data_IF_549445096924
#
_entry.id   IF_549445096924
#
_cell.length_a   1.000
_cell.length_b   1.000
_cell.length_c   1.000
_cell.angle_alpha   90.00
_cell.angle_beta   90.00
_cell.angle_gamma   90.00
#
_symmetry.space_group_name_H-M   'P 1'
#
loop_
_entity.id
_entity.type
_entity.pdbx_description
1 polymer ?
#
# COMPACT_ATOMS: atom_id res chain seq x y z
N UNK A 1 16.45 -17.70 11.45
CA UNK A 1 15.98 -17.41 9.89
C UNK A 1 14.56 -16.82 10.00
N UNK A 2 14.72 -15.44 9.85
CA UNK A 2 13.69 -14.71 9.99
C UNK A 2 12.94 -15.45 8.75
N UNK A 3 11.52 -15.28 8.87
CA UNK A 3 11.16 -16.13 7.74
C UNK A 3 10.23 -14.65 6.81
N UNK A 4 10.66 -13.55 7.32
CA UNK A 4 10.23 -12.24 6.96
C UNK A 4 11.39 -11.68 5.62
N UNK A 5 11.51 -11.76 4.36
CA UNK A 5 12.20 -11.37 3.17
C UNK A 5 12.61 -9.88 3.43
N UNK A 6 12.16 -9.25 4.72
CA UNK A 6 12.07 -7.59 5.18
C UNK A 6 13.41 -6.80 5.13
N UNK A 7 14.79 -7.76 5.42
CA UNK A 7 16.11 -7.52 4.97
C UNK A 7 16.60 -7.20 3.40
N UNK A 8 16.18 -7.11 2.45
CA UNK A 8 15.90 -6.93 1.42
C UNK A 8 15.20 -5.44 1.59
N UNK A 9 13.98 -5.11 1.95
CA UNK A 9 13.49 -4.30 1.73
C UNK A 9 14.72 -2.61 2.13
N UNK A 10 15.24 -2.78 3.13
CA UNK A 10 16.18 -1.84 3.40
C UNK A 10 17.26 -1.20 2.13
N UNK A 11 17.70 -2.17 1.58
CA UNK A 11 18.73 -2.13 0.18
C UNK A 11 17.87 -1.32 -0.94
N UNK A 12 16.71 -1.41 -1.36
CA UNK A 12 15.97 -0.85 -2.08
C UNK A 12 15.40 0.21 -1.78
N UNK A 13 15.03 0.60 -0.67
CA UNK A 13 13.81 1.39 0.47
C UNK A 13 14.77 2.41 1.46
N UNK A 14 15.51 2.89 0.52
CA UNK A 14 17.01 3.29 1.57
C UNK A 14 16.38 5.01 1.18
N UNK A 15 17.25 5.54 2.16
CA UNK A 15 17.11 6.74 2.38
C UNK A 15 16.94 7.86 0.81
N UNK A 16 18.16 7.89 -0.01
CA UNK A 16 18.08 8.34 -1.49
C UNK A 16 17.22 7.89 -1.93
N UNK A 17 15.92 7.16 -2.11
CA UNK A 17 14.88 6.47 -3.18
C UNK A 17 13.94 7.26 -1.94
N UNK A 18 13.67 7.16 -0.87
CA UNK A 18 12.78 8.17 -0.54
C UNK A 18 12.59 9.55 -0.97
N UNK A 19 13.76 10.25 -0.62
CA UNK A 19 13.84 11.67 -0.96
C UNK A 19 13.77 12.14 -2.65
N UNK A 20 14.29 10.73 -3.35
CA UNK A 20 13.82 10.89 -5.11
C UNK A 20 12.14 10.63 -5.05
N UNK A 21 11.34 9.75 -4.46
CA UNK A 21 10.35 9.89 -4.31
C UNK A 21 9.54 10.85 -3.77
N UNK A 22 9.78 11.71 -2.93
CA UNK A 22 9.43 12.66 -2.40
C UNK A 22 9.29 14.04 -3.63
N UNK A 23 10.61 14.34 -4.02
CA UNK A 23 10.83 15.56 -5.16
C UNK A 23 10.06 14.98 -6.55
N UNK A 24 9.79 13.64 -6.65
CA UNK A 24 8.68 13.17 -7.56
C UNK A 24 7.42 13.66 -7.09
N UNK A 25 6.89 13.74 -6.16
CA UNK A 25 5.30 14.08 -5.52
C UNK A 25 5.57 15.45 -5.58
N UNK A 26 6.46 16.09 -4.88
CA UNK A 26 6.51 17.64 -5.27
C UNK A 26 6.31 18.54 -6.76
N UNK A 27 6.99 17.80 -7.53
CA UNK A 27 7.15 18.41 -8.86
C UNK A 27 6.15 17.76 -9.68
N UNK A 28 5.34 16.36 -9.57
CA UNK A 28 4.73 16.17 -10.17
C UNK A 28 2.88 15.59 -9.84
N UNK A 29 2.70 15.63 -8.11
CA UNK A 29 1.78 15.00 -7.64
C UNK A 29 1.93 13.57 -7.14
N UNK A 30 0.79 12.42 -7.46
CA UNK A 30 0.53 11.53 -7.10
C UNK A 30 0.91 10.98 -8.17
N UNK A 31 1.72 9.62 -8.32
CA UNK A 31 1.77 9.31 -9.61
C UNK A 31 0.19 8.78 -10.09
N UNK A 32 0.47 8.32 -11.50
CA UNK A 32 -0.97 7.42 -12.06
C UNK A 32 -1.70 6.81 -11.37
N UNK A 33 -1.12 5.54 -10.93
CA UNK A 33 -1.85 4.54 -10.42
C UNK A 33 -2.42 4.82 -8.67
N UNK A 34 -1.92 5.92 -8.12
CA UNK A 34 -2.31 6.40 -6.88
C UNK A 34 -3.37 7.44 -6.62
N UNK A 35 -3.21 8.22 -7.84
CA UNK A 35 -4.26 9.05 -8.23
C UNK A 35 -5.69 8.31 -8.65
N UNK A 36 -5.24 7.01 -9.39
CA UNK A 36 -6.27 5.62 -10.16
C UNK A 36 -7.15 5.61 -8.19
N UNK A 37 -6.13 5.26 -7.48
CA UNK A 37 -6.63 4.72 -6.06
C UNK A 37 -7.26 5.71 -5.27
N UNK A 38 -6.82 6.96 -5.04
CA UNK A 38 -7.52 8.29 -4.34
C UNK A 38 -9.09 8.24 -5.46
N UNK A 39 -8.97 8.62 -6.76
CA UNK A 39 -10.27 8.52 -7.55
C UNK A 39 -11.32 7.60 -7.09
N UNK A 40 -11.09 6.61 -6.96
CA UNK A 40 -12.19 5.33 -7.02
C UNK A 40 -12.51 5.29 -5.22
N UNK A 41 -11.48 5.42 -4.27
CA UNK A 41 -11.73 5.87 -2.99
C UNK A 41 -12.63 6.63 -2.71
N UNK A 42 -12.70 7.72 -3.78
CA UNK A 42 -13.71 9.01 -3.66
C UNK A 42 -14.88 8.82 -2.78
N UNK A 43 -15.71 8.20 -3.06
CA UNK A 43 -17.41 7.42 -2.19
C UNK A 43 -17.28 7.11 -1.21
N UNK A 44 -15.80 6.85 -0.67
CA UNK A 44 -15.77 6.48 1.14
C UNK A 44 -15.32 7.23 1.62
N UNK A 45 -14.70 8.38 1.29
CA UNK A 45 -14.21 9.56 2.15
C UNK A 45 -15.41 10.50 3.06
N UNK A 46 -15.87 9.89 4.13
CA UNK A 46 -16.38 10.77 4.71
C UNK A 46 -15.64 11.64 6.04
N UNK A 47 -16.31 12.67 6.10
CA UNK A 47 -15.26 13.47 7.25
C UNK A 47 -15.52 12.82 8.54
N UNK A 48 -14.46 12.99 8.94
CA UNK A 48 -13.59 12.07 10.51
C UNK A 48 -13.35 10.34 9.93
N UNK A 49 -13.42 9.98 8.30
CA UNK A 49 -12.94 8.71 8.57
C UNK A 49 -11.56 7.91 9.19
N UNK A 50 -11.49 6.96 9.41
CA UNK A 50 -9.79 6.56 9.60
C UNK A 50 -9.64 5.92 8.55
N UNK A 51 -8.06 6.41 8.21
CA UNK A 51 -7.27 5.54 7.35
C UNK A 51 -6.40 4.26 8.11
N UNK A 52 -6.13 3.53 7.38
CA UNK A 52 -4.49 2.73 7.64
C UNK A 52 -4.07 2.54 6.54
N UNK A 53 -2.96 3.17 6.17
CA UNK A 53 -2.30 2.67 5.12
C UNK A 53 -0.90 1.58 5.01
N UNK A 54 -1.14 0.54 4.57
CA UNK A 54 -0.12 -0.44 4.52
C UNK A 54 1.07 -0.39 3.59
N UNK A 55 2.52 0.05 3.94
CA UNK A 55 3.50 0.41 3.19
C UNK A 55 3.88 1.62 2.53
N UNK A 56 2.89 1.98 3.55
CA UNK A 56 2.78 3.86 2.71
C UNK A 56 3.55 4.55 2.50
N UNK A 57 4.78 4.17 2.74
CA UNK A 57 6.23 4.54 2.18
C UNK A 57 6.39 5.75 2.73
N UNK A 58 6.25 7.25 1.94
CA UNK A 58 6.38 8.48 2.26
C UNK A 58 4.91 9.16 2.72
N UNK A 59 3.84 8.69 2.58
CA UNK A 59 2.91 9.11 3.30
C UNK A 59 1.71 9.83 2.26
N UNK A 60 1.91 9.62 0.76
CA UNK A 60 1.36 10.00 0.03
C UNK A 60 -0.60 9.72 -0.07
N UNK A 61 -0.60 8.48 -0.05
CA UNK A 61 -2.10 8.41 -0.33
C UNK A 61 -2.58 8.82 1.75
N UNK A 62 -1.99 8.66 2.71
CA UNK A 62 -2.54 9.57 3.84
C UNK A 62 -2.60 11.21 3.59
N UNK A 63 -1.70 11.78 3.10
CA UNK A 63 -1.70 13.16 2.88
C UNK A 63 -2.94 13.31 1.98
N UNK A 64 -3.25 12.63 0.64
CA UNK A 64 -4.40 13.18 -0.19
C UNK A 64 -5.74 12.98 0.53
N UNK A 65 -5.57 11.34 1.52
CA UNK A 65 -6.93 11.22 1.96
C UNK A 65 -7.26 12.23 3.08
N UNK A 66 -6.13 12.68 4.10
CA UNK A 66 -6.49 13.94 5.89
C UNK A 66 -6.70 14.96 4.78
N UNK A 67 -6.26 15.50 3.65
CA UNK A 67 -6.63 16.91 3.09
C UNK A 67 -8.25 16.66 2.16
N UNK A 68 -8.25 15.18 1.79
CA UNK A 68 -9.53 15.01 1.31
C UNK A 68 -10.97 14.86 2.79
N UNK A 69 -10.14 15.77 4.08
CA UNK A 69 -11.41 15.00 4.82
C UNK A 69 -11.35 14.03 5.75
N UNK A 70 -10.26 13.37 5.59
CA UNK A 70 -10.21 12.34 6.07
C UNK A 70 -9.66 12.78 8.13
N UNK A 71 -10.23 12.09 8.61
CA UNK A 71 -10.05 11.88 10.35
C UNK A 71 -8.67 11.82 10.83
N UNK A 72 -8.25 10.40 10.63
CA UNK A 72 -6.74 10.17 11.29
C UNK A 72 -6.33 9.00 10.49
N UNK A 73 -5.03 9.32 10.15
CA UNK A 73 -4.56 8.23 9.14
C UNK A 73 -3.03 7.06 10.26
N UNK A 74 -3.07 6.01 10.20
CA UNK A 74 -2.14 5.02 10.36
C UNK A 74 -1.19 4.72 9.38
N UNK A 75 -0.24 4.77 9.05
CA UNK A 75 0.68 4.76 8.44
C UNK A 75 1.77 3.54 8.85
N UNK A 76 1.82 2.45 8.10
CA UNK A 76 2.46 1.43 8.43
C UNK A 76 3.29 1.33 7.58
N UNK A 77 4.83 1.04 7.68
CA UNK A 77 5.74 0.85 6.60
C UNK A 77 7.18 0.09 7.57
N UNK A 78 7.80 -0.40 6.55
CA UNK A 78 9.26 -1.42 7.16
C UNK A 78 9.94 -0.79 7.24
N UNK A 79 10.08 0.24 6.53
CA UNK A 79 11.60 1.46 6.18
C UNK A 79 11.44 2.47 7.08
N UNK A 80 12.82 2.31 7.83
CA UNK A 80 12.43 3.48 9.06
C UNK A 80 12.93 4.88 7.82
N UNK A 81 13.38 4.94 6.80
CA UNK A 81 14.19 5.80 5.98
C UNK A 81 12.75 6.21 5.41
N UNK A 82 11.77 5.87 4.72
CA UNK A 82 10.48 6.09 4.00
C UNK A 82 9.75 7.02 5.44
N UNK A 83 9.88 6.04 6.73
CA UNK A 83 8.58 6.65 7.73
C UNK A 83 9.59 8.04 8.15
N UNK A 84 11.10 8.28 7.88
CA UNK A 84 10.75 9.72 8.21
C UNK A 84 11.12 10.59 7.38
N UNK A 85 10.73 10.60 6.20
CA UNK A 85 10.47 11.47 5.42
C UNK A 85 8.97 11.72 5.02
N UNK A 86 7.83 10.59 5.36
CA UNK A 86 6.74 10.52 5.39
C UNK A 86 6.41 11.66 6.74
N UNK A 87 7.33 11.66 7.96
CA UNK A 87 7.25 12.60 9.10
C UNK A 87 7.39 13.65 8.44
N UNK A 88 8.46 14.36 7.94
CA UNK A 88 8.78 15.54 7.47
C UNK A 88 7.59 16.00 6.60
N UNK A 89 7.05 15.33 5.50
CA UNK A 89 5.95 15.09 4.55
C UNK A 89 5.08 15.86 5.27
N UNK A 90 4.45 14.97 6.48
CA UNK A 90 3.20 15.39 7.06
C UNK A 90 3.16 16.52 7.91
N UNK A 91 4.71 16.89 8.55
CA UNK A 91 5.17 18.40 9.27
C UNK A 91 4.81 19.44 8.57
N UNK A 92 5.28 19.08 7.07
CA UNK A 92 5.26 20.71 6.28
C UNK A 92 3.70 20.35 5.53
N UNK A 93 3.03 20.25 5.92
CA UNK A 93 1.69 19.76 5.20
C UNK A 93 0.42 20.00 6.60
N UNK A 94 1.30 20.71 7.87
CA UNK A 94 0.48 20.32 8.78
C UNK A 94 -0.44 19.34 9.59
N UNK A 95 -0.43 18.17 9.42
CA UNK A 95 -0.56 17.16 9.38
C UNK A 95 -0.07 16.09 10.19
N UNK A 96 0.87 16.33 10.82
CA UNK A 96 1.85 15.25 11.54
C UNK A 96 0.95 14.99 12.75
N UNK A 97 0.07 16.29 13.38
CA UNK A 97 -0.77 15.22 14.64
C UNK A 97 -1.92 14.35 14.02
N UNK A 98 -2.06 13.98 12.59
CA UNK A 98 -3.07 13.53 12.43
C UNK A 98 -2.74 11.97 11.80
N UNK A 99 -1.29 11.40 12.25
CA UNK A 99 -0.90 10.24 11.66
C UNK A 99 -0.09 9.74 12.88
N UNK A 100 -0.60 8.38 13.19
CA UNK A 100 0.39 7.52 13.62
C UNK A 100 1.15 6.94 12.66
N UNK A 101 2.51 6.80 12.94
CA UNK A 101 4.05 6.22 12.42
C UNK A 101 4.02 4.92 13.12
N UNK A 102 3.82 3.86 12.27
CA UNK A 102 4.07 2.24 12.97
C UNK A 102 5.12 1.56 11.75
N UNK A 103 6.46 1.34 12.37
CA UNK A 103 7.39 0.50 11.86
C UNK A 103 7.33 -0.24 11.85
N UNK A 104 7.89 -1.19 10.76
CA UNK A 104 7.63 -2.77 11.09
C UNK A 104 7.16 -3.76 10.12
N UNK A 105 6.62 -4.71 9.58
CA UNK A 105 6.48 -5.59 9.00
C UNK A 105 4.68 -5.75 9.55
N UNK A 106 3.59 -5.22 8.79
CA UNK A 106 2.42 -5.37 8.85
C UNK A 106 1.75 -6.40 9.66
N UNK A 107 2.28 -7.58 8.73
CA UNK A 107 1.46 -8.92 9.10
C UNK A 107 2.07 -9.51 10.13
N UNK A 108 3.14 -9.27 11.76
CA UNK A 108 3.71 -9.52 12.43
C UNK A 108 3.15 -8.94 13.28
N UNK A 109 2.86 -6.94 12.80
CA UNK A 109 2.02 -6.59 13.84
C UNK A 109 0.60 -6.07 13.47
N UNK A 110 -0.14 -7.11 13.18
CA UNK A 110 -1.66 -6.51 12.29
C UNK A 110 -2.51 -6.45 13.49
N UNK A 111 -2.01 -7.46 14.64
CA UNK A 111 -3.05 -7.71 16.44
C UNK A 111 -2.92 -6.56 17.12
N UNK A 112 -1.78 -5.63 16.53
CA UNK A 112 -1.95 -4.56 17.59
C UNK A 112 -2.53 -3.28 16.76
N UNK A 113 -2.75 -3.33 15.21
CA UNK A 113 -2.89 -2.71 14.69
C UNK A 113 -4.85 -2.07 14.31
N UNK A 114 -5.13 -1.17 14.80
CA UNK A 114 -6.87 -1.18 15.05
C UNK A 114 -7.40 -1.50 13.29
N UNK A 115 -8.62 -1.59 13.14
CA UNK A 115 -9.48 -1.82 12.38
C UNK A 115 -9.57 0.02 11.68
N UNK A 116 -9.46 0.00 10.40
CA UNK A 116 -9.74 1.67 10.10
C UNK A 116 -10.71 1.79 8.74
N UNK A 117 -11.53 2.64 8.76
CA UNK A 117 -12.80 2.31 7.91
C UNK A 117 -12.51 2.55 6.36
N UNK A 118 -10.86 3.04 5.54
CA UNK A 118 -10.91 2.75 5.02
C UNK A 118 -8.93 1.91 4.82
N UNK A 119 -8.63 0.95 4.13
CA UNK A 119 -7.82 0.41 4.22
C UNK A 119 -7.18 0.61 2.99
N UNK A 120 -5.65 1.10 2.43
CA UNK A 120 -4.99 0.74 1.54
C UNK A 120 -3.61 0.24 1.61
N UNK A 121 -3.56 -0.55 -0.02
CA UNK A 121 -2.05 -0.91 0.02
C UNK A 121 -1.44 -1.09 -1.56
N UNK A 122 -0.89 0.50 -1.53
CA UNK A 122 -0.14 0.91 -2.83
C UNK A 122 1.06 0.03 -3.48
N UNK A 123 0.91 -0.57 -4.18
CA UNK A 123 1.84 -1.68 -4.57
C UNK A 123 2.97 -2.10 -3.64
N UNK A 124 2.07 -2.75 -2.48
CA UNK A 124 2.93 -3.57 -1.58
C UNK A 124 2.72 -4.81 -1.57
N UNK A 125 2.14 -5.41 -2.22
CA UNK A 125 1.51 -6.94 -2.67
C UNK A 125 2.51 -7.35 -3.34
N UNK A 126 2.79 -6.71 -4.36
CA UNK A 126 4.05 -7.07 -4.88
C UNK A 126 5.20 -7.31 -4.35
N UNK A 127 5.44 -6.94 -3.26
CA UNK A 127 6.90 -6.81 -2.68
C UNK A 127 7.03 -7.82 -1.58
N UNK A 128 5.17 -8.48 -0.83
CA UNK A 128 5.54 -8.98 -0.12
C UNK A 128 5.42 -10.77 -0.44
N UNK A 129 6.11 -11.63 0.00
CA UNK A 129 6.36 -13.29 -0.45
C UNK A 129 5.21 -14.05 -0.16
N UNK A 130 4.31 -13.99 1.34
CA UNK A 130 3.33 -14.08 1.84
C UNK A 130 2.14 -13.23 1.88
N UNK A 131 1.63 -13.17 0.39
CA UNK A 131 0.66 -12.59 -0.28
C UNK A 131 -0.97 -12.71 0.63
N UNK A 132 -1.05 -14.05 1.12
CA UNK A 132 -2.19 -14.45 1.02
C UNK A 132 -2.22 -14.03 2.71
N UNK A 133 -1.47 -13.94 3.60
CA UNK A 133 -1.21 -13.42 4.95
C UNK A 133 -1.55 -12.23 5.09
N UNK A 134 -0.39 -11.03 4.29
CA UNK A 134 -0.86 -9.57 3.66
C UNK A 134 -1.94 -9.17 3.76
N UNK A 135 -3.05 -10.10 2.48
CA UNK A 135 -4.27 -9.96 1.75
C UNK A 135 -5.18 -9.87 3.17
N UNK A 136 -5.01 -11.46 3.72
CA UNK A 136 -5.93 -11.74 4.82
C UNK A 136 -6.14 -11.17 5.99
N UNK A 137 -5.20 -10.19 6.17
CA UNK A 137 -5.16 -9.28 7.94
C UNK A 137 -4.99 -7.85 7.44
N UNK A 138 -4.85 -7.42 6.09
CA UNK A 138 -5.37 -5.89 5.55
C UNK A 138 -6.37 -5.92 5.44
N UNK A 139 -7.09 -6.97 4.76
CA UNK A 139 -8.49 -6.84 4.37
C UNK A 139 -9.90 -7.00 5.61
N UNK A 140 -9.12 -8.03 6.46
CA UNK A 140 -10.02 -8.22 7.90
C UNK A 140 -9.99 -6.34 8.73
N UNK A 141 -8.88 -5.66 8.31
CA UNK A 141 -9.17 -4.39 8.93
C UNK A 141 -9.98 -3.14 8.63
N UNK A 142 -10.21 -3.90 7.09
CA UNK A 142 -11.21 -2.81 6.58
C UNK A 142 -12.64 -3.23 7.26
N UNK A 143 -13.28 -2.08 8.07
CA UNK A 143 -14.90 -1.50 7.92
C UNK A 143 -15.67 -1.12 6.87
N UNK A 144 -15.02 -0.05 6.14
CA UNK A 144 -15.76 0.33 4.70
C UNK A 144 -14.92 -0.24 3.61
N UNK A 145 -14.32 0.32 3.34
CA UNK A 145 -13.65 0.27 1.86
C UNK A 145 -11.91 -0.48 2.17
N UNK A 146 -11.45 -1.06 1.12
CA UNK A 146 -10.22 -1.93 1.11
C UNK A 146 -9.35 -1.14 -0.41
N UNK A 147 -8.56 -0.39 -0.92
CA UNK A 147 -8.12 -0.16 -2.14
C UNK A 147 -6.38 -0.71 -1.93
N UNK A 148 -6.57 -1.59 -3.21
CA UNK A 148 -4.89 -2.14 -3.74
C UNK A 148 -4.35 -1.55 -5.27
N UNK A 149 -3.54 -1.15 -5.05
CA UNK A 149 -2.53 -1.48 -6.04
C UNK A 149 -1.57 -2.74 -6.20
N UNK A 150 -1.85 -3.41 -7.67
CA UNK A 150 -0.88 -4.56 -7.48
C UNK A 150 -0.41 -4.92 -9.36
N UNK A 151 0.27 -5.17 -9.24
CA UNK A 151 0.95 -5.90 -10.90
C UNK A 151 -0.27 -6.95 -11.52
N UNK A 152 -0.73 -6.73 -12.96
CA UNK A 152 -1.84 -7.35 -13.54
C UNK A 152 -0.95 -8.75 -13.68
N UNK A 153 -1.48 -10.14 -13.28
CA UNK A 153 -1.07 -10.99 -13.71
C UNK A 153 -1.22 -11.27 -15.31
N UNK A 154 -0.22 -11.24 -15.80
CA UNK A 154 -0.15 -11.04 -17.76
C UNK A 154 0.65 -11.97 -17.31
N UNK A 155 1.21 -12.99 -18.87
CA UNK A 155 2.11 -13.23 -19.20
C UNK A 155 3.49 -12.03 -19.21
N UNK A 156 3.16 -10.60 -19.87
CA UNK A 156 4.40 -9.41 -20.03
C UNK A 156 5.11 -9.15 -18.81
N UNK A 157 4.03 -9.33 -17.85
CA UNK A 157 4.19 -8.51 -16.27
C UNK A 157 5.40 -9.87 -15.69
N UNK A 158 4.67 -10.94 -15.96
CA UNK A 158 5.83 -11.84 -15.06
C UNK A 158 6.99 -12.08 -15.69
N UNK A 159 7.46 -11.83 -17.11
CA UNK A 159 8.98 -11.81 -17.89
C UNK A 159 9.38 -10.36 -17.60
N UNK A 160 8.82 -9.08 -17.58
CA UNK A 160 9.42 -8.03 -16.71
C UNK A 160 9.62 -8.22 -15.31
N UNK A 161 9.16 -8.82 -14.45
CA UNK A 161 9.38 -9.27 -13.04
C UNK A 161 10.49 -10.05 -12.86
N UNK A 162 10.42 -11.38 -13.96
CA UNK A 162 11.81 -12.28 -14.00
C UNK A 162 12.91 -11.46 -14.27
N UNK A 163 12.82 -10.38 -15.24
CA UNK A 163 14.33 -9.76 -15.75
C UNK A 163 14.58 -9.07 -14.61
N UNK A 164 13.75 -8.24 -13.85
CA UNK A 164 14.07 -7.26 -12.98
C UNK A 164 14.68 -7.82 -11.46
N UNK A 165 14.30 -9.27 -11.57
CA UNK A 165 14.52 -10.06 -10.06
C UNK A 165 16.42 -10.39 -10.35
N UNK A 166 16.28 -11.36 -11.72
CA UNK A 166 17.22 -11.25 -12.33
C UNK A 166 18.29 -10.20 -12.31
N UNK A 167 18.26 -8.86 -12.51
CA UNK A 167 18.76 -7.75 -12.71
C UNK A 167 18.98 -7.48 -10.78
N UNK A 168 18.14 -7.63 -10.08
CA UNK A 168 19.07 -7.28 -8.33
C UNK A 168 19.51 -8.64 -7.84
N UNK A 169 19.21 -9.82 -8.51
CA UNK A 169 20.54 -10.73 -8.39
C UNK A 169 21.36 -10.66 -8.71
N UNK A 170 22.20 -10.48 -10.08
CA UNK A 170 23.42 -9.86 -10.01
C UNK A 170 23.97 -8.89 -9.30
N UNK A 171 22.83 -7.88 -9.22
CA UNK A 171 23.49 -7.12 -8.35
C UNK A 171 23.72 -7.05 -6.73
N UNK A 172 23.52 -8.32 -6.16
CA UNK A 172 23.49 -8.84 -4.85
C UNK A 172 22.64 -8.74 -3.97
N UNK A 173 21.60 -8.24 -4.47
CA UNK A 173 20.23 -7.22 -3.53
C UNK A 173 19.33 -8.41 -3.31
N UNK A 174 18.66 -8.51 -2.33
CA UNK A 174 18.11 -9.30 -1.49
C UNK A 174 16.39 -9.16 -1.96
N UNK A 175 16.67 -8.18 -2.30
CA UNK A 175 14.74 -7.78 -2.54
C UNK A 175 14.07 -8.49 -3.65
N UNK A 176 13.26 -8.88 -3.74
CA UNK A 176 12.12 -9.50 -5.10
C UNK A 176 11.08 -9.36 -4.79
N UNK A 177 10.62 -8.74 -6.43
CA UNK A 177 9.08 -8.80 -6.63
C UNK A 177 8.19 -9.63 -7.45
N UNK A 178 7.30 -9.96 -6.89
CA UNK A 178 6.53 -10.65 -7.18
C UNK A 178 5.01 -10.73 -7.93
N UNK A 179 4.25 -11.52 -8.62
CA UNK A 179 3.30 -11.43 -9.47
C UNK A 179 2.58 -12.56 -8.59
N UNK A 180 1.34 -11.93 -8.08
CA UNK A 180 0.53 -13.22 -7.40
C UNK A 180 -0.70 -13.11 -8.34
N UNK A 181 -1.40 -14.25 -7.97
CA UNK A 181 -3.02 -14.52 -8.82
C UNK A 181 -3.76 -13.57 -8.16
N UNK A 182 -4.27 -12.56 -9.27
CA UNK A 182 -5.36 -11.51 -9.03
C UNK A 182 -6.59 -12.02 -8.29
N UNK A 183 -6.88 -13.42 -8.76
CA UNK A 183 -8.03 -14.24 -8.37
C UNK A 183 -8.19 -14.21 -7.10
N UNK A 184 -6.90 -14.84 -6.70
CA UNK A 184 -6.63 -15.58 -5.85
C UNK A 184 -7.00 -14.23 -4.32
N UNK A 185 -6.29 -12.94 -4.54
CA UNK A 185 -6.15 -11.85 -3.87
C UNK A 185 -8.18 -11.43 -3.94
N UNK A 186 -8.46 -11.63 -4.83
CA UNK A 186 -9.70 -11.48 -4.99
C UNK A 186 -10.83 -12.39 -3.92
N UNK A 187 -10.45 -13.62 -3.65
CA UNK A 187 -10.99 -14.52 -3.16
C UNK A 187 -10.84 -13.88 -1.71
N UNK A 188 -9.58 -13.86 -1.04
CA UNK A 188 -9.28 -13.64 -0.01
C UNK A 188 -10.33 -12.20 0.45
N UNK A 189 -10.25 -11.52 -0.46
CA UNK A 189 -11.00 -10.24 0.16
C UNK A 189 -12.37 -10.57 0.30
N UNK A 190 -13.07 -11.66 -0.51
CA UNK A 190 -14.62 -11.76 -0.88
C UNK A 190 -14.72 -12.78 0.75
N UNK A 191 -13.61 -13.81 1.29
CA UNK A 191 -13.70 -14.12 2.15
C UNK A 191 -13.73 -13.85 3.79
N UNK A 192 -13.39 -12.07 3.37
CA UNK A 192 -13.05 -11.45 4.60
C UNK A 192 -14.31 -10.04 4.32
N UNK A 193 -15.33 -10.49 3.76
CA UNK A 193 -16.47 -9.71 3.57
C UNK A 193 -16.94 -8.78 2.92
N UNK A 194 -15.28 -8.29 1.63
CA UNK A 194 -15.40 -7.50 0.81
C UNK A 194 -15.84 -8.21 -0.45
N UNK A 195 -16.20 -7.10 -1.25
CA UNK A 195 -16.98 -7.24 -2.84
C UNK A 195 -16.31 -6.18 -3.49
N UNK A 196 -15.72 -6.44 -4.63
CA UNK A 196 -15.00 -5.65 -5.67
C UNK A 196 -16.46 -4.78 -6.27
N UNK A 197 -15.79 -3.67 -5.96
CA UNK A 197 -17.10 -2.52 -6.11
C UNK A 197 -16.43 -1.55 -7.42
N UNK A 198 -15.08 -1.40 -7.53
CA UNK A 198 -14.19 -0.61 -8.84
C UNK A 198 -13.33 -1.78 -9.20
N UNK A 199 -13.07 -1.00 -10.73
CA UNK A 199 -11.24 -1.10 -10.58
C UNK A 199 -10.92 -0.92 -12.20
N UNK A 200 -9.50 -0.17 -12.15
CA UNK A 200 -8.82 0.68 -12.88
C UNK A 200 -7.62 -0.45 -13.61
N UNK A 201 -7.27 -0.18 -14.57
CA UNK A 201 -6.09 -1.11 -15.26
C UNK A 201 -5.34 0.62 -15.99
N UNK A 202 -3.90 -0.07 -15.58
CA UNK A 202 -2.75 0.25 -16.59
C UNK A 202 -2.48 -0.69 -17.67
N UNK A 203 -1.44 -0.32 -18.30
CA UNK A 203 -0.60 -1.36 -18.84
C UNK A 203 -0.21 -2.35 -17.54
N UNK A 204 0.51 -1.96 -16.98
CA UNK A 204 1.37 -3.14 -15.75
C UNK A 204 -0.02 -2.83 -14.42
N UNK A 205 -0.43 -2.19 -14.25
CA UNK A 205 -0.60 -2.07 -12.76
C UNK A 205 -2.86 -2.64 -13.09
N UNK A 206 -3.21 -3.05 -11.69
CA UNK A 206 -4.47 -2.88 -11.27
C UNK A 206 -4.75 -2.78 -10.52
N UNK A 207 -5.86 -1.07 -10.20
CA UNK A 207 -5.95 -0.90 -8.89
C UNK A 207 -7.93 -1.29 -8.76
N UNK A 208 -8.10 -1.49 -7.50
CA UNK A 208 -8.88 -2.20 -7.13
C UNK A 208 -9.44 -1.09 -5.98
N UNK A 209 -10.66 -1.11 -5.66
CA UNK A 209 -11.31 -0.87 -4.71
C UNK A 209 -12.76 -2.00 -4.37
N UNK A 210 -12.61 -2.60 -3.28
CA UNK A 210 -13.68 -3.53 -2.34
C UNK A 210 -14.04 -2.43 -1.66
N UNK A 211 -15.53 -2.77 -1.43
CA UNK A 211 -16.56 -2.52 -0.18
C UNK A 211 -16.98 -3.64 0.91
N UNK A 212 -16.93 -3.60 1.98
CA UNK A 212 -18.08 -4.32 2.93
C UNK A 212 -19.66 -3.99 2.73
N UNK A 213 -20.13 -4.73 2.37
CA UNK A 213 -21.78 -4.63 2.39
C UNK A 213 -22.33 -4.84 3.41
N UNK A 214 -22.66 -3.32 3.70
CA UNK A 214 -23.68 -3.18 4.88
C UNK A 214 -24.87 -4.26 4.59
N UNK A 215 -24.85 -5.98 5.23
CA UNK A 215 -26.27 -6.04 5.20
C UNK A 215 -27.50 -4.86 5.65
N UNK A 216 -28.44 -5.15 4.31
CA UNK A 216 -29.85 -4.54 4.68
C UNK A 216 -30.24 -4.74 5.39
#
# INVERSE_FOLDING_TARGET
>A
MDACGCDGFASIFDEATARRDRDRYHRDGPDRTTRLLLELLTPYRSSGSSVLDIGGGIGIVDLELLRAGAGHATLVDASTAYLAVARDEASRAGLLDRIDFVEGDFVRRAASIDRADVVTLDRVICCYPDMEALVAESAGRAKTAYGIVLPRDRRGARWAIALNNAWYRIRRKAYRGFIHPTARVDEIAAANGLRLRAERHTWIWRVAVYDRTVPA
#
